data_IF_047405788334
#
_entry.id   IF_047405788334
#
_cell.length_a   1.000
_cell.length_b   1.000
_cell.length_c   1.000
_cell.angle_alpha   90.00
_cell.angle_beta   90.00
_cell.angle_gamma   90.00
#
_symmetry.space_group_name_H-M   'P 1'
#
loop_
_entity.id
_entity.type
_entity.pdbx_description
1 polymer ?
#
# COMPACT_ATOMS: atom_id res chain seq x y z
N UNK A 1 -4.02 9.47 12.17
CA UNK A 1 -4.92 9.00 11.13
C UNK A 1 -4.02 9.02 9.14
N UNK A 2 -3.64 8.12 8.99
CA UNK A 2 -2.20 7.92 8.29
C UNK A 2 -2.92 6.78 7.03
N UNK A 3 -3.90 7.04 6.68
CA UNK A 3 -4.72 6.11 5.01
C UNK A 3 -4.39 6.47 4.02
N UNK A 4 -3.49 6.43 3.28
CA UNK A 4 -3.34 7.23 2.31
C UNK A 4 -3.59 5.90 0.48
N UNK A 5 -3.98 7.00 -0.18
CA UNK A 5 -4.40 5.87 -1.86
C UNK A 5 -3.14 6.04 -2.44
N UNK A 6 -2.76 4.24 -3.17
CA UNK A 6 -1.78 3.84 -3.93
C UNK A 6 -1.59 4.67 -4.85
N UNK A 7 -1.54 5.37 -5.62
CA UNK A 7 -1.17 6.37 -6.81
C UNK A 7 -1.19 5.19 -8.23
N UNK A 8 -0.73 4.51 -8.10
CA UNK A 8 -0.29 3.62 -8.90
C UNK A 8 -0.96 2.19 -9.33
N UNK A 9 -1.61 1.93 -8.34
CA UNK A 9 -2.90 0.42 -8.72
C UNK A 9 -4.22 1.36 -8.00
N UNK A 10 -5.18 1.27 -8.53
CA UNK A 10 -6.61 1.49 -8.23
C UNK A 10 -7.29 0.26 -7.14
N UNK A 11 -7.65 0.53 -6.46
CA UNK A 11 -8.10 0.75 -4.92
C UNK A 11 -7.53 -0.18 -4.30
N UNK A 12 -6.33 0.33 -4.35
CA UNK A 12 -4.85 0.09 -3.60
C UNK A 12 -4.64 1.38 -2.18
N UNK A 13 -3.87 0.70 -1.00
CA UNK A 13 -4.39 1.67 -0.07
C UNK A 13 -2.55 1.34 0.78
N UNK A 14 -2.13 2.44 1.03
CA UNK A 14 -1.06 2.44 2.13
C UNK A 14 -1.63 2.91 3.67
N UNK A 15 -0.87 1.87 4.49
CA UNK A 15 -1.30 1.97 5.87
C UNK A 15 0.09 2.20 6.88
N UNK A 16 -0.14 3.42 7.46
CA UNK A 16 1.61 3.22 8.24
C UNK A 16 1.10 2.70 9.96
N UNK A 17 2.23 1.95 9.89
CA UNK A 17 1.95 0.91 10.91
C UNK A 17 3.44 0.73 11.46
N UNK A 18 3.49 -0.19 13.07
CA UNK A 18 4.71 -0.23 13.71
C UNK A 18 5.47 0.96 14.53
N UNK A 19 4.39 2.35 14.21
CA UNK A 19 5.26 3.78 14.87
C UNK A 19 5.34 4.32 13.57
N UNK A 20 4.94 4.39 12.61
CA UNK A 20 5.46 4.69 11.79
C UNK A 20 6.40 3.82 10.63
N UNK A 21 7.26 2.93 10.87
CA UNK A 21 8.53 2.23 10.89
C UNK A 21 8.41 1.47 9.39
N UNK A 22 7.17 0.98 9.27
CA UNK A 22 6.12 0.06 8.23
C UNK A 22 5.04 0.99 7.77
N UNK A 23 5.26 0.14 6.29
CA UNK A 23 4.18 0.56 5.51
C UNK A 23 3.42 -1.05 4.78
N UNK A 24 2.04 -1.09 4.77
CA UNK A 24 1.09 -1.85 4.85
C UNK A 24 0.42 -1.47 3.65
N UNK A 25 0.59 -1.91 2.17
CA UNK A 25 -0.20 -2.06 0.80
C UNK A 25 -1.16 -2.80 0.53
N UNK A 26 -2.39 -2.92 1.04
CA UNK A 26 -2.99 -3.23 0.62
C UNK A 26 -4.85 -3.03 0.26
N UNK A 27 -5.28 -4.08 -0.79
CA UNK A 27 -6.27 -3.82 -1.48
C UNK A 27 -7.82 -3.55 -0.33
N UNK A 28 -8.50 -3.09 -0.38
CA UNK A 28 -9.34 -2.98 0.45
C UNK A 28 -10.69 -2.98 -0.49
N UNK A 29 -11.54 -3.60 -0.10
CA UNK A 29 -13.08 -3.86 -1.14
C UNK A 29 -14.46 -3.15 -0.29
N UNK A 30 -14.58 -2.02 0.64
CA UNK A 30 -15.73 -1.28 1.21
C UNK A 30 -16.88 -1.99 0.75
N UNK A 31 -17.24 -1.68 0.03
CA UNK A 31 -18.84 -2.81 -0.17
C UNK A 31 -18.73 -4.33 0.62
N UNK A 32 -17.98 -4.87 0.42
CA UNK A 32 -17.80 -6.26 0.49
C UNK A 32 -17.31 -6.26 1.82
N UNK A 33 -16.40 -5.34 2.75
CA UNK A 33 -16.15 -5.00 3.82
C UNK A 33 -14.64 -6.36 3.78
N UNK A 34 -14.02 -6.18 2.62
CA UNK A 34 -13.05 -7.04 2.53
C UNK A 34 -11.46 -6.38 2.57
N UNK A 35 -10.37 -6.74 3.57
CA UNK A 35 -9.00 -6.34 3.97
C UNK A 35 -8.02 -7.40 2.55
N UNK A 36 -7.34 -7.18 2.07
CA UNK A 36 -6.63 -7.67 1.36
C UNK A 36 -4.74 -7.45 1.16
N UNK A 37 -4.42 -7.70 2.32
CA UNK A 37 -2.56 -7.23 2.41
C UNK A 37 -2.16 -8.05 1.50
N UNK A 38 -1.29 -7.15 0.49
CA UNK A 38 0.00 -8.34 -0.01
C UNK A 38 1.18 -7.73 -0.09
N UNK A 39 1.51 -6.81 0.83
CA UNK A 39 2.64 -5.88 1.31
C UNK A 39 2.60 -5.75 2.87
N UNK A 40 4.07 -5.99 3.56
CA UNK A 40 4.18 -5.38 4.87
C UNK A 40 5.78 -4.86 4.73
N UNK A 41 6.19 -3.77 4.41
CA UNK A 41 7.44 -3.18 4.46
C UNK A 41 7.78 -2.72 5.13
N UNK A 42 9.06 -2.73 5.13
CA UNK A 42 9.91 -1.20 5.74
C UNK A 42 9.88 0.00 4.60
N UNK A 43 10.37 1.12 5.05
CA UNK A 43 10.04 2.49 4.37
C UNK A 43 11.31 2.15 2.85
N UNK A 44 12.22 1.63 3.12
CA UNK A 44 12.91 1.45 2.00
C UNK A 44 12.61 0.88 0.79
N UNK A 45 11.66 -0.30 1.44
CA UNK A 45 11.43 -1.37 0.78
C UNK A 45 10.06 -0.85 -0.34
N UNK A 46 9.39 -0.34 0.44
CA UNK A 46 8.20 0.56 0.34
C UNK A 46 8.47 1.55 -1.17
N UNK A 47 9.53 2.02 -0.79
CA UNK A 47 10.09 3.05 -2.38
C UNK A 47 10.76 2.21 -3.01
N UNK A 48 11.16 1.25 -2.83
CA UNK A 48 11.21 0.12 -4.30
C UNK A 48 9.96 -0.27 -4.42
N UNK A 49 9.12 -0.75 -4.24
CA UNK A 49 7.64 -1.31 -4.42
C UNK A 49 7.15 -0.32 -5.69
N UNK A 50 7.23 1.34 -4.96
CA UNK A 50 6.29 2.38 -5.38
C UNK A 50 7.13 2.33 -6.49
N UNK A 51 8.41 2.59 -6.99
CA UNK A 51 9.24 2.95 -8.26
C UNK A 51 9.05 2.07 -9.13
N UNK A 52 8.91 0.47 -8.49
CA UNK A 52 8.68 -0.44 -9.33
C UNK A 52 7.09 -0.60 -10.07
N UNK A 53 5.82 0.18 -9.25
CA UNK A 53 4.40 0.11 -9.41
C UNK A 53 4.13 1.21 -10.65
N UNK A 54 5.18 2.42 -10.74
CA UNK A 54 5.18 3.55 -11.00
C UNK A 54 5.36 2.97 -12.62
N UNK A 55 6.66 1.89 -13.02
CA UNK A 55 7.22 1.64 -14.06
C UNK A 55 6.38 0.77 -14.81
N UNK A 56 6.12 -0.07 -14.37
CA UNK A 56 5.24 -1.06 -14.67
C UNK A 56 3.98 -1.16 -14.03
N UNK A 57 2.93 -0.28 -14.45
CA UNK A 57 1.67 0.17 -14.66
C UNK A 57 0.69 -1.23 -15.22
N UNK A 58 -0.24 -1.32 -14.55
CA UNK A 58 -1.04 -2.74 -15.55
C UNK A 58 -1.84 -1.92 -16.24
#
# INVERSE_FOLDING_TARGET
PSLDNFKYRNKWWVLDVGGNNLRVIAYINFINKRFYVKHIATHAEYDKLTRYYRENKE
#
